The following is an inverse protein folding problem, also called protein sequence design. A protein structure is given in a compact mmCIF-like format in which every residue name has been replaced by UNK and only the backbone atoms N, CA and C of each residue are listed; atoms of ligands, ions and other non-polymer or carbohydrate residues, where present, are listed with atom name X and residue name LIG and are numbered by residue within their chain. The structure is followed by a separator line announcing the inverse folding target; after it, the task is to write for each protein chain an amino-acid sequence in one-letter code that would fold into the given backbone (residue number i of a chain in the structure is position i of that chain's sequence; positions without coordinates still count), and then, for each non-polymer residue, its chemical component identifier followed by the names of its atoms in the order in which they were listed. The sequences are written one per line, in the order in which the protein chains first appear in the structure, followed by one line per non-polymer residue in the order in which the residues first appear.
data_IF_626268154223
#
_entry.id   IF_626268154223
#
_cell.length_a   1.000
_cell.length_b   1.000
_cell.length_c   1.000
_cell.angle_alpha   90.00
_cell.angle_beta   90.00
_cell.angle_gamma   90.00
#
_symmetry.space_group_name_H-M   'P 1'
#
loop_
_entity.id
_entity.type
_entity.pdbx_description
1 polymer ?
#
# COMPACT_ATOMS: atom_id res chain seq x y z
N UNK A 1 31.65 2.47 15.32
CA UNK A 1 30.73 2.16 15.12
C UNK A 1 30.09 2.79 14.10
N UNK A 2 29.97 1.57 12.73
CA UNK A 2 29.70 2.24 11.68
C UNK A 2 27.91 2.47 11.23
N UNK A 3 27.57 3.77 10.93
CA UNK A 3 26.81 4.52 10.17
C UNK A 3 25.91 3.96 9.57
N UNK A 4 26.51 2.56 9.17
CA UNK A 4 25.01 1.81 8.52
C UNK A 4 24.40 0.84 9.63
N UNK A 5 25.09 0.81 10.41
CA UNK A 5 24.33 -0.21 11.47
C UNK A 5 23.19 0.61 12.32
N UNK A 6 23.76 2.07 12.09
CA UNK A 6 22.55 3.11 13.06
C UNK A 6 20.98 2.91 12.19
N UNK A 7 21.75 2.92 11.47
CA UNK A 7 20.45 3.13 9.80
C UNK A 7 19.83 2.08 9.48
N UNK A 8 20.46 0.88 9.33
CA UNK A 8 19.58 -0.92 9.30
C UNK A 8 19.62 -1.35 10.49
N UNK A 9 19.01 -0.89 11.30
CA UNK A 9 18.25 -1.42 12.94
C UNK A 9 17.49 -2.65 12.02
N UNK A 10 17.70 -3.85 13.02
CA UNK A 10 16.63 -5.07 13.34
C UNK A 10 17.45 -5.93 12.06
N UNK A 11 16.30 -7.17 11.78
CA UNK A 11 16.76 -8.20 10.73
C UNK A 11 17.26 -8.23 9.39
N UNK A 12 18.73 -8.52 9.48
CA UNK A 12 19.93 -8.03 8.44
C UNK A 12 19.18 -8.86 7.05
N UNK A 13 18.24 -10.15 7.37
CA UNK A 13 17.31 -11.07 6.16
C UNK A 13 16.52 -10.36 5.53
N UNK A 14 15.84 -9.30 6.83
CA UNK A 14 14.66 -8.75 6.36
C UNK A 14 14.63 -7.44 5.18
N UNK A 15 16.54 -6.57 5.29
CA UNK A 15 16.74 -5.54 4.58
C UNK A 15 17.21 -6.35 3.51
N UNK A 16 17.78 -6.99 3.49
CA UNK A 16 18.60 -8.13 1.87
C UNK A 16 17.34 -8.46 1.05
N UNK A 17 16.24 -9.71 1.69
CA UNK A 17 14.80 -9.48 1.19
C UNK A 17 14.20 -8.09 0.26
N UNK A 18 13.98 -7.16 0.95
CA UNK A 18 13.48 -5.77 0.53
C UNK A 18 14.03 -5.26 -0.30
N UNK A 19 15.51 -5.42 -0.34
CA UNK A 19 16.37 -5.02 -1.43
C UNK A 19 16.25 -5.44 -2.69
N UNK A 20 16.65 -7.19 -2.64
CA UNK A 20 15.94 -7.68 -3.65
C UNK A 20 15.23 -7.68 -4.37
N UNK A 21 13.55 -7.63 -3.63
CA UNK A 21 12.56 -7.28 -4.44
C UNK A 21 12.73 -5.80 -5.58
N UNK A 22 13.28 -5.06 -4.59
CA UNK A 22 13.55 -3.60 -5.20
C UNK A 22 14.09 -3.94 -6.46
N UNK A 23 15.10 -5.11 -6.57
CA UNK A 23 15.84 -4.87 -7.70
C UNK A 23 14.80 -5.42 -9.13
N UNK A 24 14.36 -6.93 -8.43
CA UNK A 24 13.18 -7.50 -9.53
C UNK A 24 12.21 -6.41 -9.91
N UNK A 25 11.38 -5.36 -8.86
CA UNK A 25 10.63 -4.51 -9.32
C UNK A 25 11.07 -3.65 -10.03
N UNK A 26 12.58 -3.33 -10.82
CA UNK A 26 13.30 -2.41 -11.30
C UNK A 26 13.30 -3.18 -12.81
N UNK A 27 13.28 -4.30 -13.16
CA UNK A 27 13.86 -5.82 -13.57
C UNK A 27 12.34 -5.59 -14.47
N UNK A 28 11.28 -5.91 -13.60
CA UNK A 28 9.55 -6.53 -13.86
C UNK A 28 9.06 -5.00 -14.77
N UNK A 29 9.31 -3.59 -14.41
CA UNK A 29 8.87 -2.62 -14.88
C UNK A 29 10.01 -2.33 -16.17
N UNK A 30 10.98 -2.65 -16.50
CA UNK A 30 11.91 -2.38 -17.66
C UNK A 30 10.98 -3.61 -18.53
N UNK A 31 10.94 -4.59 -18.36
CA UNK A 31 10.68 -5.71 -19.12
C UNK A 31 9.17 -5.42 -19.52
N UNK A 32 8.35 -5.22 -18.91
CA UNK A 32 6.63 -4.41 -18.95
C UNK A 32 6.83 -3.44 -20.06
N UNK A 33 7.52 -2.26 -19.86
CA UNK A 33 7.53 -0.58 -20.46
C UNK A 33 7.83 -1.32 -21.82
N UNK A 34 9.29 -2.35 -21.94
CA UNK A 34 9.92 -2.67 -23.41
C UNK A 34 9.12 -2.56 -24.55
N UNK A 35 7.84 -3.63 -24.28
CA UNK A 35 6.97 -3.51 -25.58
C UNK A 35 5.97 -2.11 -25.88
N UNK A 36 6.22 -1.11 -24.77
CA UNK A 36 5.04 0.03 -25.08
C UNK A 36 6.40 1.51 -25.54
N UNK A 37 7.36 1.22 -24.90
CA UNK A 37 8.44 1.73 -25.47
C UNK A 37 8.74 1.70 -26.97
N UNK A 38 8.99 0.80 -27.36
CA UNK A 38 9.02 0.54 -29.01
C UNK A 38 7.87 1.67 -29.96
N UNK A 39 7.08 1.94 -29.38
CA UNK A 39 5.67 3.28 -30.05
C UNK A 39 6.25 4.66 -29.34
N UNK A 40 6.94 4.75 -28.30
CA UNK A 40 7.03 6.62 -27.83
C UNK A 40 8.73 6.21 -27.94
N UNK A 41 9.38 7.28 -28.31
CA UNK A 41 10.38 8.03 -28.56
C UNK A 41 11.82 7.86 -27.18
N UNK A 42 11.15 7.60 -25.95
CA UNK A 42 11.77 8.13 -24.77
C UNK A 42 11.62 6.64 -24.03
N UNK A 43 12.05 5.81 -24.26
CA UNK A 43 12.49 4.43 -23.49
C UNK A 43 12.91 4.38 -22.19
N UNK A 44 13.22 5.70 -21.62
CA UNK A 44 13.87 5.75 -19.99
C UNK A 44 12.84 5.98 -19.27
N UNK A 45 11.93 7.00 -19.93
CA UNK A 45 11.16 7.81 -18.77
C UNK A 45 10.14 6.98 -17.87
N UNK A 46 9.74 6.07 -18.39
CA UNK A 46 9.06 5.31 -17.00
C UNK A 46 10.01 4.34 -15.95
N UNK A 47 11.01 4.00 -16.29
CA UNK A 47 12.20 3.30 -15.60
C UNK A 47 12.37 4.26 -14.68
N UNK A 48 13.05 5.68 -15.04
CA UNK A 48 13.18 6.90 -14.13
C UNK A 48 12.09 7.54 -13.88
N UNK A 49 11.14 7.07 -13.95
CA UNK A 49 9.94 7.41 -12.88
C UNK A 49 9.43 6.63 -12.01
N UNK A 50 9.63 5.09 -12.11
CA UNK A 50 9.69 4.42 -11.10
C UNK A 50 10.85 3.82 -10.16
N UNK A 51 12.26 3.93 -10.51
CA UNK A 51 12.73 4.06 -9.83
C UNK A 51 13.40 5.13 -8.50
N UNK A 52 12.73 6.39 -9.03
CA UNK A 52 12.62 7.53 -8.25
C UNK A 52 11.33 7.18 -7.14
N UNK A 53 10.44 6.83 -7.30
CA UNK A 53 9.22 6.09 -6.51
C UNK A 53 9.84 4.90 -5.57
N UNK A 54 10.61 4.14 -6.12
CA UNK A 54 11.75 3.51 -5.69
C UNK A 54 12.59 3.50 -4.69
N UNK A 55 13.17 4.59 -4.79
CA UNK A 55 14.20 5.35 -4.16
C UNK A 55 13.58 6.16 -2.89
N UNK A 56 11.86 7.03 -3.31
CA UNK A 56 11.66 7.75 -2.38
C UNK A 56 10.71 6.84 -1.35
N UNK A 57 10.38 5.47 -2.26
CA UNK A 57 9.95 4.77 -0.43
C UNK A 57 10.90 4.35 0.67
N UNK A 58 11.96 3.90 -0.21
CA UNK A 58 13.19 3.36 0.34
C UNK A 58 14.13 4.31 1.14
N UNK A 59 13.73 5.63 0.96
CA UNK A 59 13.76 6.47 2.17
C UNK A 59 12.57 6.76 3.13
N UNK A 60 11.42 6.97 3.01
CA UNK A 60 10.27 6.69 3.53
C UNK A 60 10.29 5.51 4.51
N UNK A 61 10.85 4.60 4.35
CA UNK A 61 10.95 2.93 4.85
C UNK A 61 12.22 3.76 5.99
N UNK A 62 13.06 4.28 5.74
CA UNK A 62 14.44 4.73 6.24
C UNK A 62 13.81 5.89 7.73
N UNK A 63 12.79 6.29 7.23
CA UNK A 63 12.83 7.25 8.15
C UNK A 63 11.95 6.57 9.12
N UNK A 64 10.86 6.00 8.75
CA UNK A 64 9.37 5.58 9.71
C UNK A 64 10.45 4.18 10.48
N UNK A 65 11.42 3.39 10.17
CA UNK A 65 12.27 2.64 10.98
C UNK A 65 12.85 3.29 12.05
N UNK A 66 13.22 4.64 12.28
CA UNK A 66 14.19 5.03 12.86
C UNK A 66 12.57 5.88 14.22
N UNK A 67 11.34 5.72 13.66
CA UNK A 67 10.33 6.94 15.03
C UNK A 67 10.51 5.48 15.39
N UNK A 68 10.02 5.85 16.66
CA UNK A 68 10.41 5.00 18.40
C UNK A 68 8.50 4.46 18.23
N UNK A 69 7.71 3.14 18.23
CA UNK A 69 6.84 2.67 17.67
C UNK A 69 5.54 3.36 18.88
N UNK A 70 6.27 4.07 20.31
CA UNK A 70 4.84 5.06 20.82
C UNK A 70 4.37 6.02 19.98
N UNK A 71 4.97 6.39 18.80
CA UNK A 71 4.48 7.26 18.18
C UNK A 71 3.03 6.71 17.16
N UNK A 72 3.35 5.41 16.83
CA UNK A 72 2.88 4.63 15.84
C UNK A 72 1.22 4.56 16.13
N UNK A 73 1.12 4.67 17.70
CA UNK A 73 -0.40 4.87 18.08
C UNK A 73 -1.42 5.66 17.62
N UNK A 74 -0.47 6.87 17.11
CA UNK A 74 -0.82 8.15 16.39
C UNK A 74 -1.70 7.20 15.29
N UNK A 75 -1.17 7.08 14.58
CA UNK A 75 -1.82 5.94 13.11
C UNK A 75 -2.82 5.47 13.58
N UNK A 76 -3.68 5.03 14.34
CA UNK A 76 -4.55 4.38 14.66
C UNK A 76 -5.88 4.89 13.72
N UNK A 77 -5.75 6.63 13.83
CA UNK A 77 -6.48 7.30 12.82
C UNK A 77 -6.65 7.28 11.84
N UNK A 78 -5.90 7.00 11.13
CA UNK A 78 -5.46 6.08 9.74
C UNK A 78 -6.52 5.06 8.80
N UNK A 79 -7.26 4.21 10.26
CA UNK A 79 -8.36 3.40 9.99
C UNK A 79 -9.60 3.88 9.52
N UNK A 80 -9.93 5.04 10.38
CA UNK A 80 -11.07 5.29 9.97
C UNK A 80 -11.73 6.53 9.07
N UNK A 81 -9.43 7.41 8.72
CA UNK A 81 -9.97 7.95 7.40
C UNK A 81 -9.40 7.09 6.07
N UNK A 82 -9.17 6.03 6.00
CA UNK A 82 -9.11 4.91 5.22
C UNK A 82 -10.75 4.31 4.91
N UNK A 83 -11.46 3.89 5.98
CA UNK A 83 -12.88 3.72 5.66
C UNK A 83 -13.70 5.05 5.27
N UNK A 84 -13.09 6.15 5.09
CA UNK A 84 -13.82 6.99 4.75
C UNK A 84 -13.74 7.17 2.92
N UNK A 85 -12.49 7.25 3.23
CA UNK A 85 -11.93 7.24 1.68
C UNK A 85 -12.52 6.18 0.74
N UNK A 86 -12.53 4.76 1.23
CA UNK A 86 -13.34 3.89 0.63
C UNK A 86 -14.50 4.06 0.26
N UNK A 87 -15.41 4.52 1.47
CA UNK A 87 -16.94 4.90 0.43
C UNK A 87 -16.80 6.26 -0.22
N UNK A 88 -16.34 7.07 -0.30
CA UNK A 88 -16.43 8.48 -0.70
C UNK A 88 -15.45 7.74 -2.20
N UNK A 89 -14.45 7.10 -2.69
CA UNK A 89 -14.12 6.53 -3.97
C UNK A 89 -15.01 6.43 -5.13
N UNK A 90 -16.08 5.38 -4.61
CA UNK A 90 -17.15 5.15 -5.93
C UNK A 90 -17.88 6.40 -6.27
N UNK A 91 -17.78 7.21 -5.16
CA UNK A 91 -18.48 8.39 -6.18
C UNK A 91 -18.11 9.80 -6.57
N UNK A 92 -16.54 9.36 -6.61
CA UNK A 92 -15.56 10.59 -6.61
C UNK A 92 -14.42 10.16 -7.48
N UNK A 93 -14.33 9.06 -7.45
CA UNK A 93 -13.20 8.05 -8.09
C UNK A 93 -12.70 8.46 -9.80
N UNK A 94 -11.74 8.66 -9.98
CA UNK A 94 -11.65 8.89 -11.65
C UNK A 94 -11.02 7.54 -12.21
N UNK A 95 -12.06 7.59 -13.37
CA UNK A 95 -12.27 6.10 -14.09
C UNK A 95 -10.92 5.94 -14.78
N UNK A 96 -9.97 5.30 -14.15
CA UNK A 96 -8.94 4.11 -14.95
C UNK A 96 -9.71 2.59 -15.30
N UNK A 97 -9.50 2.66 -16.22
CA UNK A 97 -10.27 1.17 -17.06
C UNK A 97 -11.64 1.04 -16.39
N UNK A 98 -12.32 1.48 -16.61
CA UNK A 98 -13.83 1.41 -16.35
C UNK A 98 -14.32 1.11 -15.02
N UNK A 99 -13.44 1.85 -14.15
CA UNK A 99 -13.42 1.27 -12.46
C UNK A 99 -13.31 2.58 -11.12
N UNK A 100 -13.83 3.06 -11.01
CA UNK A 100 -13.63 4.41 -10.08
C UNK A 100 -13.18 3.87 -9.02
N UNK A 101 -11.52 3.82 -8.97
CA UNK A 101 -10.50 2.88 -7.94
C UNK A 101 -9.65 4.27 -7.59
N UNK A 102 -9.24 4.78 -8.49
CA UNK A 102 -8.51 6.41 -8.36
C UNK A 102 -9.07 7.49 -7.66
N UNK A 103 -8.18 8.23 -6.53
CA UNK A 103 -8.58 9.32 -6.20
C UNK A 103 -7.10 9.96 -6.48
N UNK A 104 -7.35 11.35 -7.35
CA UNK A 104 -6.52 12.00 -7.72
C UNK A 104 -6.25 13.28 -6.96
N UNK A 105 -5.18 13.79 -6.37
CA UNK A 105 -5.26 14.81 -5.44
C UNK A 105 -3.76 15.40 -5.90
N UNK A 106 -4.17 16.50 -6.16
CA UNK A 106 -2.96 17.50 -6.78
C UNK A 106 -2.12 17.16 -7.93
N UNK A 107 -3.08 16.30 -8.96
CA UNK A 107 -2.07 15.82 -10.07
C UNK A 107 -1.19 14.26 -9.12
N UNK A 108 -1.58 13.79 -8.17
CA UNK A 108 -1.33 12.20 -8.02
C UNK A 108 -1.75 11.39 -7.56
N UNK A 109 -2.11 10.27 -8.51
CA UNK A 109 -2.94 9.60 -8.39
C UNK A 109 -2.78 8.21 -7.55
N UNK A 110 -3.52 8.07 -6.68
CA UNK A 110 -3.25 6.92 -4.87
C UNK A 110 -4.46 6.41 -5.25
N UNK A 111 -4.42 4.72 -4.70
CA UNK A 111 -5.82 4.09 -4.40
C UNK A 111 -5.69 4.00 -2.91
N UNK A 112 -7.35 4.41 -2.48
CA UNK A 112 -7.65 4.25 -0.43
C UNK A 112 -7.56 2.90 -0.82
N UNK A 113 -7.92 1.32 -1.14
CA UNK A 113 -7.45 0.09 -0.98
C UNK A 113 -6.15 0.02 -0.35
N UNK A 114 -5.12 0.64 -1.32
CA UNK A 114 -3.80 0.54 -0.16
C UNK A 114 -3.65 1.04 0.75
N UNK A 115 -4.35 2.19 1.22
CA UNK A 115 -4.17 2.82 2.52
C UNK A 115 -4.82 2.30 3.62
N UNK A 116 -6.32 1.69 3.45
CA UNK A 116 -7.11 0.93 3.81
C UNK A 116 -6.39 -0.35 4.52
N UNK A 117 -5.32 -1.30 3.20
CA UNK A 117 -4.15 -2.58 3.85
C UNK A 117 -3.51 -1.81 5.04
N UNK A 118 -2.58 -0.78 5.08
CA UNK A 118 -1.83 -0.02 5.94
C UNK A 118 -2.27 0.23 6.92
N UNK A 119 -3.50 0.58 7.01
CA UNK A 119 -4.39 1.08 8.06
C UNK A 119 -4.78 0.17 9.05
N UNK A 120 -5.00 -1.28 8.86
CA UNK A 120 -5.09 -2.49 8.64
C UNK A 120 -4.18 -3.00 9.89
N UNK A 121 -2.83 -2.97 9.43
CA UNK A 121 -2.03 -3.53 10.01
C UNK A 121 -1.42 -2.81 11.28
N UNK A 122 -1.56 -1.29 11.20
CA UNK A 122 -1.49 -0.08 11.90
C UNK A 122 -2.36 -0.35 12.98
N UNK A 123 -3.71 -1.09 12.93
CA UNK A 123 -4.48 -1.38 13.71
C UNK A 123 -4.60 -2.35 14.85
N UNK A 124 -4.10 -4.10 13.78
CA UNK A 124 -4.42 -4.99 14.45
C UNK A 124 -2.34 -4.83 14.91
N UNK A 125 -1.49 -4.38 14.74
CA UNK A 125 -0.65 -3.85 15.82
C UNK A 125 -0.49 -3.35 16.92
N UNK A 126 -1.39 -1.81 16.95
CA UNK A 126 -1.97 -1.41 18.01
C UNK A 126 -2.99 -1.77 19.01
N UNK A 127 -3.76 -3.04 18.56
CA UNK A 127 -4.55 -4.12 19.23
C UNK A 127 -3.92 -4.43 20.38
N UNK A 128 -2.92 -5.58 19.19
CA UNK A 128 -2.22 -6.65 19.88
C UNK A 128 -0.99 -5.32 21.13
N UNK A 129 -0.59 -4.00 20.66
CA UNK A 129 -0.09 -3.46 22.18
C UNK A 129 -0.86 -3.22 23.15
N UNK A 130 -2.19 -3.74 23.27
CA UNK A 130 -3.07 -3.02 24.57
C UNK A 130 -3.26 -4.79 24.90
N UNK A 131 -2.72 -6.02 24.59
CA UNK A 131 -2.52 -6.86 25.63
C UNK A 131 -2.24 -6.77 27.22
N UNK A 132 -3.06 -6.99 27.96
CA UNK A 132 -2.68 -6.71 29.32
C UNK A 132 -3.85 -5.72 29.57
N UNK A 133 -4.44 -4.91 28.82
CA UNK A 133 -5.38 -3.63 29.50
C UNK A 133 -6.71 -4.77 29.10
N UNK A 134 -6.96 -5.08 27.71
CA UNK A 134 -7.88 -6.15 27.10
C UNK A 134 -7.84 -7.54 26.92
N UNK A 135 -9.02 -7.98 27.33
CA UNK A 135 -8.64 -9.67 26.72
C UNK A 135 -9.14 -10.51 25.52
N UNK A 136 -8.35 -11.52 25.62
CA UNK A 136 -8.12 -11.79 24.19
C UNK A 136 -9.24 -11.43 23.30
N UNK A 137 -10.54 -12.21 24.13
CA UNK A 137 -11.32 -12.47 22.94
C UNK A 137 -12.26 -10.92 22.62
N UNK A 138 -12.03 -9.85 23.32
CA UNK A 138 -11.93 -8.19 23.28
C UNK A 138 -11.10 -7.94 21.78
N UNK A 139 -9.57 -8.00 21.97
CA UNK A 139 -8.82 -7.68 20.87
C UNK A 139 -9.58 -8.88 19.57
N UNK A 140 -9.81 -10.07 19.67
CA UNK A 140 -10.02 -10.43 18.61
C UNK A 140 -11.46 -10.24 17.75
N UNK A 141 -12.37 -9.70 18.76
CA UNK A 141 -13.54 -9.45 18.04
C UNK A 141 -13.12 -7.70 17.28
N UNK A 142 -12.35 -7.21 17.73
CA UNK A 142 -11.96 -5.70 17.52
C UNK A 142 -11.14 -5.63 15.97
N UNK A 143 -10.54 -6.94 16.14
CA UNK A 143 -9.86 -7.34 14.90
C UNK A 143 -10.67 -7.62 13.79
N UNK A 144 -11.33 -8.48 13.96
CA UNK A 144 -12.44 -8.96 13.32
C UNK A 144 -13.62 -7.78 12.40
N UNK A 145 -13.87 -7.14 13.29
CA UNK A 145 -14.88 -5.95 13.11
C UNK A 145 -13.97 -5.22 12.78
N UNK A 146 -13.05 -4.38 12.62
CA UNK A 146 -11.69 -3.51 11.89
C UNK A 146 -11.63 -3.79 10.50
N UNK A 147 -11.02 -5.14 10.55
CA UNK A 147 -10.57 -5.79 9.50
C UNK A 147 -11.60 -6.52 8.43
N UNK A 148 -12.33 -7.09 8.91
CA UNK A 148 -13.56 -7.26 8.53
C UNK A 148 -14.32 -6.10 7.96
N UNK A 149 -14.73 -5.19 8.11
CA UNK A 149 -15.53 -3.86 7.94
C UNK A 149 -14.59 -3.27 6.48
N UNK A 150 -13.27 -3.10 7.16
CA UNK A 150 -12.23 -2.49 5.75
C UNK A 150 -12.62 -3.27 5.10
N UNK A 151 -11.76 -4.77 4.83
CA UNK A 151 -12.33 -5.93 3.55
C UNK A 151 -13.78 -6.03 3.03
N UNK A 152 -14.54 -6.01 3.73
CA UNK A 152 -15.83 -5.36 2.57
C UNK A 152 -16.59 -4.27 1.83
N UNK A 153 -15.53 -3.15 2.11
CA UNK A 153 -15.12 -1.47 1.76
C UNK A 153 -14.49 -1.73 0.29
N UNK A 154 -13.68 -2.90 0.26
CA UNK A 154 -12.13 -3.02 -0.72
C UNK A 154 -12.87 -4.05 -1.80
N UNK A 155 -13.72 -4.52 -0.91
CA UNK A 155 -14.46 -5.85 -2.00
C UNK A 155 -14.93 -5.38 -3.63
N UNK A 156 -15.60 -4.38 -3.20
CA UNK A 156 -16.50 -3.96 -4.56
C UNK A 156 -15.67 -3.40 -5.46
N UNK A 157 -14.31 -2.36 -5.23
CA UNK A 157 -13.19 -1.97 -5.83
C UNK A 157 -12.72 -3.27 -6.44
N UNK A 158 -12.23 -4.30 -6.02
CA UNK A 158 -11.86 -5.33 -6.73
C UNK A 158 -12.42 -6.60 -7.32
N UNK A 159 -13.72 -6.28 -7.18
CA UNK A 159 -14.76 -7.42 -7.38
C UNK A 159 -15.37 -6.78 -9.24
N UNK A 160 -15.63 -5.41 -9.26
CA UNK A 160 -16.03 -4.50 -10.56
C UNK A 160 -14.83 -5.41 -11.44
N UNK A 161 -13.96 -5.04 -11.08
CA UNK A 161 -12.72 -5.43 -12.42
C UNK A 161 -12.58 -7.34 -12.49
N UNK A 162 -12.68 -8.21 -11.80
CA UNK A 162 -12.95 -9.67 -12.25
C UNK A 162 -14.53 -10.08 -12.57
N UNK A 163 -15.02 -8.80 -12.74
CA UNK A 163 -16.24 -9.14 -13.45
C UNK A 163 -15.91 -8.32 -14.50
N UNK A 164 -15.24 -7.47 -14.80
CA UNK A 164 -14.82 -6.76 -16.52
C UNK A 164 -14.30 -7.08 -16.72
N UNK A 165 -12.96 -8.35 -16.56
CA UNK A 165 -12.99 -9.06 -17.41
C UNK A 165 -13.01 -10.75 -17.66
N UNK A 166 -14.31 -11.07 -16.85
CA UNK A 166 -14.91 -12.19 -17.23
C UNK A 166 -15.90 -11.82 -18.75
N UNK A 167 -16.11 -10.76 -18.54
CA UNK A 167 -17.35 -10.15 -19.71
C UNK A 167 -16.68 -9.86 -20.94
N UNK A 168 -15.22 -9.14 -20.58
CA UNK A 168 -14.03 -9.20 -21.83
C UNK A 168 -13.73 -10.65 -22.39
N UNK A 169 -13.57 -11.47 -21.88
CA UNK A 169 -13.37 -12.88 -22.48
C UNK A 169 -14.18 -13.95 -23.00
N UNK A 170 -15.40 -13.43 -22.58
CA UNK A 170 -16.46 -14.71 -23.38
C UNK A 170 -16.88 -13.95 -24.58
N UNK A 171 -16.65 -14.62 -25.46
CA UNK A 171 -17.06 -14.38 -26.97
C UNK A 171 -18.41 -14.29 -27.05
#
# INVERSE_FOLDING_TARGET
MDLASKLFKGDRVIWIIFMFLCLISVVEVFSATSTIAYKNANHWAPIVRHATFLLGGFVMVLLLHNIPCRFFSAFIILLPVSMLMLIVTPFIGVDANDAHRWLEIMGIQFQPSEFGKLACVVFVAFLLSKRGKLTENQIFKYILIGVGLTCVLILPENFSTAVSYTHLTLP
#
